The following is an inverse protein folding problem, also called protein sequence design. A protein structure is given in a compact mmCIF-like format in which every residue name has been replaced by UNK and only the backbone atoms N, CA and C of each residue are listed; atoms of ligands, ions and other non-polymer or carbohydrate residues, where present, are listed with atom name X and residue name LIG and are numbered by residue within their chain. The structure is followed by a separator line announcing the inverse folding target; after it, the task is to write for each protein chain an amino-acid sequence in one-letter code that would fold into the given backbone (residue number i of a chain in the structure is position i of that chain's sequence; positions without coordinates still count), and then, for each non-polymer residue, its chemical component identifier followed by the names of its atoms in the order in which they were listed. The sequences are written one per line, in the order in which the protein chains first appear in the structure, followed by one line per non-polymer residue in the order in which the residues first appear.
data_IF_489207281287
#
_entry.id   IF_489207281287
#
_cell.length_a   1.000
_cell.length_b   1.000
_cell.length_c   1.000
_cell.angle_alpha   90.00
_cell.angle_beta   90.00
_cell.angle_gamma   90.00
#
_symmetry.space_group_name_H-M   'P 1'
#
loop_
_entity.id
_entity.type
_entity.pdbx_description
1 polymer ?
#
# COMPACT_ATOMS: atom_id res chain seq x y z
N UNK A 1 8.16 -0.97 -11.16
CA UNK A 1 8.80 -1.28 -10.11
C UNK A 1 7.81 -1.54 -8.99
N UNK A 2 6.41 -1.13 -9.36
CA UNK A 2 5.26 -1.48 -7.93
C UNK A 2 5.05 -3.40 -7.97
N UNK A 3 5.12 -4.17 -8.70
CA UNK A 3 5.20 -5.43 -8.92
C UNK A 3 5.93 -6.41 -7.59
N UNK A 4 7.43 -6.09 -7.87
CA UNK A 4 8.69 -6.11 -7.51
C UNK A 4 8.61 -5.66 -6.10
N UNK A 5 7.73 -5.12 -5.76
CA UNK A 5 7.73 -4.42 -4.43
C UNK A 5 7.17 -5.60 -3.46
N UNK A 6 6.29 -6.57 -3.77
CA UNK A 6 5.76 -7.53 -3.12
C UNK A 6 4.68 -7.11 -2.21
N UNK A 7 4.80 -7.67 -0.63
CA UNK A 7 4.45 -7.07 0.44
C UNK A 7 5.14 -6.36 1.35
N UNK A 8 5.96 -5.38 0.88
CA UNK A 8 6.80 -4.64 1.34
C UNK A 8 6.52 -3.16 1.41
N UNK A 9 5.69 -2.40 2.71
CA UNK A 9 5.10 -0.95 2.39
C UNK A 9 6.50 -0.34 2.69
N UNK A 10 7.49 -0.80 3.32
CA UNK A 10 8.73 0.01 3.91
C UNK A 10 10.13 -0.84 3.71
N UNK A 11 10.94 -0.31 3.52
CA UNK A 11 12.13 -1.40 3.37
C UNK A 11 12.22 -2.61 2.35
N UNK A 12 13.09 -2.89 2.34
CA UNK A 12 13.64 -4.42 1.79
C UNK A 12 14.59 -5.03 1.99
N UNK A 13 14.64 -6.32 3.14
CA UNK A 13 15.28 -7.05 3.71
C UNK A 13 15.83 -8.40 2.54
N UNK A 14 15.31 -8.52 1.63
CA UNK A 14 15.82 -9.41 0.35
C UNK A 14 16.94 -9.61 0.09
N UNK A 15 18.23 -8.56 0.27
CA UNK A 15 19.45 -9.48 -0.21
C UNK A 15 19.93 -9.97 1.24
N UNK A 16 19.43 -9.10 2.34
CA UNK A 16 19.52 -9.51 3.55
C UNK A 16 19.45 -11.11 4.09
N UNK A 17 17.90 -11.62 3.71
CA UNK A 17 17.58 -12.93 3.92
C UNK A 17 18.22 -13.63 2.91
N UNK A 18 18.71 -13.73 1.64
CA UNK A 18 19.56 -14.72 1.14
C UNK A 18 20.87 -14.43 1.05
N UNK A 19 20.95 -13.79 1.89
CA UNK A 19 22.86 -13.63 2.48
C UNK A 19 22.96 -14.76 3.32
N UNK A 20 23.94 -15.84 2.73
CA UNK A 20 24.70 -16.88 3.50
C UNK A 20 25.27 -16.83 4.84
N UNK A 21 26.03 -15.36 5.39
CA UNK A 21 26.66 -14.64 5.83
C UNK A 21 25.26 -14.67 6.98
N UNK A 22 24.38 -14.35 6.94
CA UNK A 22 23.00 -13.51 7.41
C UNK A 22 22.03 -14.69 7.91
N UNK A 23 22.21 -16.09 7.51
CA UNK A 23 21.31 -16.73 8.50
C UNK A 23 21.26 -17.14 9.42
N UNK A 24 22.00 -16.62 10.64
CA UNK A 24 21.92 -17.20 11.75
C UNK A 24 22.32 -15.37 13.00
N UNK A 25 21.35 -14.60 12.69
CA UNK A 25 21.64 -12.94 12.94
C UNK A 25 21.47 -13.22 14.55
N UNK A 26 22.66 -12.81 15.29
CA UNK A 26 22.37 -12.31 16.99
C UNK A 26 21.08 -11.67 17.02
N UNK A 27 20.72 -12.40 18.29
CA UNK A 27 19.36 -11.07 18.62
C UNK A 27 19.80 -9.91 19.31
N UNK A 28 19.06 -9.33 19.01
CA UNK A 28 19.08 -7.30 19.40
C UNK A 28 20.26 -7.48 20.72
N UNK A 29 21.17 -6.67 20.71
CA UNK A 29 21.62 -6.35 21.94
C UNK A 29 21.04 -5.54 23.24
N UNK A 30 20.32 -4.58 22.45
CA UNK A 30 19.71 -3.37 23.19
C UNK A 30 18.03 -3.35 23.16
N UNK A 31 17.31 -3.50 24.21
CA UNK A 31 15.98 -4.05 24.02
C UNK A 31 15.15 -3.15 23.27
N UNK A 32 15.36 -1.67 23.25
CA UNK A 32 15.16 -0.74 21.94
C UNK A 32 14.73 -0.92 20.49
N UNK A 33 15.60 -2.14 20.33
CA UNK A 33 15.51 -2.71 18.88
C UNK A 33 14.90 -3.95 19.36
N UNK A 34 14.15 -4.34 19.95
CA UNK A 34 13.36 -5.09 20.11
C UNK A 34 11.78 -5.15 19.40
N UNK A 35 11.31 -6.36 18.70
CA UNK A 35 10.27 -6.23 17.31
C UNK A 35 9.29 -5.35 18.31
N UNK A 36 8.39 -5.72 19.92
CA UNK A 36 7.56 -4.83 20.44
C UNK A 36 8.18 -3.49 21.09
N UNK A 37 9.36 -2.60 20.56
CA UNK A 37 9.33 -1.53 20.66
C UNK A 37 9.24 -0.52 20.13
N UNK A 38 9.02 -1.39 18.73
CA UNK A 38 8.61 -0.54 16.82
C UNK A 38 7.68 -0.34 16.78
N UNK A 39 7.28 -0.63 15.68
CA UNK A 39 6.41 -0.62 14.82
C UNK A 39 5.36 -2.03 14.89
N UNK A 40 6.46 -2.97 14.93
CA UNK A 40 6.39 -4.13 14.48
C UNK A 40 6.43 -5.03 13.62
N UNK A 41 6.49 -6.17 12.92
CA UNK A 41 6.78 -6.88 11.68
C UNK A 41 5.88 -6.61 10.98
N UNK A 42 4.69 -5.73 11.13
CA UNK A 42 3.90 -5.70 9.97
C UNK A 42 2.80 -4.53 10.21
N UNK A 43 2.43 -3.48 9.39
CA UNK A 43 1.39 -2.67 9.63
C UNK A 43 0.56 -2.63 8.65
N UNK A 44 -0.47 -2.53 9.54
CA UNK A 44 -2.09 -2.04 8.71
C UNK A 44 -2.30 -1.91 7.53
N UNK A 45 -2.27 -1.90 6.34
CA UNK A 45 -2.46 -1.42 5.30
C UNK A 45 -3.71 -0.11 5.28
N UNK A 46 -5.03 -0.83 5.61
CA UNK A 46 -5.89 -0.24 5.69
C UNK A 46 -5.82 1.05 6.38
N UNK A 47 -5.20 1.12 7.38
CA UNK A 47 -5.16 2.28 9.01
C UNK A 47 -4.18 2.97 8.40
N UNK A 48 -3.36 3.44 7.25
CA UNK A 48 -2.52 4.32 6.64
C UNK A 48 -3.87 5.73 5.85
N UNK A 49 -5.20 5.03 5.89
CA UNK A 49 -6.21 5.65 5.36
C UNK A 49 -6.65 6.86 6.69
N UNK A 50 -6.58 6.06 7.94
CA UNK A 50 -6.93 6.88 9.01
C UNK A 50 -6.33 8.03 9.27
N UNK A 51 -4.86 7.89 8.85
CA UNK A 51 -4.28 9.45 8.95
C UNK A 51 -4.29 10.49 7.82
N UNK A 52 -4.92 11.78 8.52
CA UNK A 52 -5.51 12.59 7.63
C UNK A 52 -4.13 13.94 7.57
N UNK A 53 -3.39 13.86 8.55
CA UNK A 53 -2.28 15.08 8.72
C UNK A 53 -0.88 14.24 8.94
N UNK A 54 -0.21 15.10 8.76
CA UNK A 54 1.25 14.93 8.63
C UNK A 54 2.03 14.99 10.17
N UNK A 55 0.96 15.59 11.11
CA UNK A 55 0.87 15.72 12.57
C UNK A 55 0.62 14.37 13.15
N UNK A 56 -0.25 13.75 12.65
CA UNK A 56 -0.83 12.10 13.13
C UNK A 56 0.07 11.81 12.79
N UNK A 57 0.59 11.39 11.81
CA UNK A 57 1.22 10.64 11.41
C UNK A 57 2.66 10.46 12.34
N UNK A 58 3.38 11.67 12.14
CA UNK A 58 4.62 11.74 12.82
C UNK A 58 4.21 11.36 14.36
N UNK A 59 3.10 11.61 14.94
CA UNK A 59 2.87 11.30 16.61
C UNK A 59 2.79 9.43 16.32
N UNK A 60 2.02 9.11 15.45
CA UNK A 60 1.81 7.53 15.08
C UNK A 60 3.14 6.84 15.30
N UNK A 61 4.20 7.32 14.16
CA UNK A 61 5.75 6.63 13.61
C UNK A 61 6.54 7.66 14.81
N UNK A 62 6.63 8.35 15.78
CA UNK A 62 7.14 8.72 16.59
C UNK A 62 8.69 7.81 16.94
N UNK A 63 9.85 8.50 16.38
CA UNK A 63 11.54 7.43 16.77
C UNK A 63 11.21 6.31 16.21
N UNK A 64 10.49 6.27 15.16
CA UNK A 64 10.77 5.20 13.90
C UNK A 64 11.20 5.66 12.65
N UNK A 65 12.12 4.88 11.60
CA UNK A 65 12.54 4.99 10.83
C UNK A 65 11.20 5.25 9.63
N UNK A 66 10.16 4.72 9.85
CA UNK A 66 9.13 4.61 9.03
C UNK A 66 9.11 6.18 8.90
N UNK A 67 9.14 7.17 9.43
CA UNK A 67 8.80 8.75 9.38
C UNK A 67 9.38 8.84 8.39
N UNK A 68 10.52 8.42 7.38
CA UNK A 68 11.53 9.25 6.32
C UNK A 68 10.40 9.61 4.87
N UNK A 69 9.55 8.74 4.32
CA UNK A 69 8.72 8.83 3.44
C UNK A 69 7.53 9.63 3.70
N UNK A 70 7.60 10.15 4.77
CA UNK A 70 6.01 11.43 5.60
C UNK A 70 5.08 10.18 5.13
N UNK A 71 3.33 10.67 5.62
CA UNK A 71 2.43 10.09 5.27
C UNK A 71 1.99 10.03 3.88
N UNK A 72 2.18 10.79 3.25
CA UNK A 72 2.22 11.03 1.33
C UNK A 72 2.98 9.63 0.77
N UNK A 73 4.14 9.48 1.15
CA UNK A 73 5.07 8.11 0.92
C UNK A 73 4.39 6.70 0.88
N UNK A 74 4.46 7.04 2.43
CA UNK A 74 3.92 5.38 3.08
C UNK A 74 2.10 5.11 3.01
N UNK A 75 1.34 5.94 2.25
CA UNK A 75 0.37 6.30 1.98
C UNK A 75 0.24 5.58 0.03
N UNK A 76 1.02 5.90 -0.40
CA UNK A 76 1.88 5.47 -1.98
C UNK A 76 2.11 4.14 -1.79
N UNK A 77 2.85 3.95 -0.82
CA UNK A 77 3.39 2.97 -0.61
C UNK A 77 2.53 1.56 -0.14
N UNK A 78 1.57 1.69 0.61
CA UNK A 78 0.04 1.11 0.75
C UNK A 78 -0.60 0.77 -0.35
N UNK A 79 -1.00 1.91 -0.78
CA UNK A 79 -1.50 1.64 -2.15
C UNK A 79 -1.21 0.47 -2.98
N UNK A 80 0.52 0.28 -3.16
CA UNK A 80 0.90 -0.63 -4.12
C UNK A 80 0.84 -2.14 -3.62
N UNK A 81 1.63 -1.96 -2.35
CA UNK A 81 0.78 -3.26 -1.61
C UNK A 81 -0.47 -4.13 -1.57
N UNK A 82 -1.18 -3.01 -1.88
CA UNK A 82 -2.45 -3.15 -1.69
C UNK A 82 -3.04 -3.66 -2.87
N UNK A 83 -2.61 -3.08 -4.43
CA UNK A 83 -2.59 -3.87 -5.58
C UNK A 83 -2.36 -5.14 -5.68
N UNK A 84 -0.91 -5.12 -5.52
CA UNK A 84 -0.27 -6.46 -4.70
C UNK A 84 -1.15 -7.72 -4.32
N UNK A 85 -1.49 -7.28 -3.35
CA UNK A 85 -2.10 -8.24 -2.41
C UNK A 85 -3.33 -8.60 -3.80
N UNK A 86 -4.28 -7.94 -4.20
CA UNK A 86 -5.43 -7.66 -4.88
C UNK A 86 -5.11 -8.78 -6.15
N UNK A 87 -3.95 -8.67 -6.69
CA UNK A 87 -3.97 -9.48 -8.27
C UNK A 87 -3.34 -10.78 -7.42
N UNK A 88 -2.82 -10.93 -6.65
CA UNK A 88 -2.13 -12.14 -6.12
C UNK A 88 -3.26 -13.10 -5.23
N UNK A 89 -4.71 -12.09 -4.75
CA UNK A 89 -5.62 -13.00 -4.38
C UNK A 89 -6.62 -13.02 -5.63
N UNK A 90 -6.47 -12.72 -6.69
CA UNK A 90 -7.22 -12.69 -7.77
C UNK A 90 -6.62 -14.55 -8.62
N UNK A 91 -5.38 -14.52 -8.51
CA UNK A 91 -4.91 -15.59 -8.87
C UNK A 91 -4.84 -17.18 -7.84
N UNK A 92 -5.47 -16.46 -6.90
CA UNK A 92 -5.69 -18.02 -5.69
C UNK A 92 -4.66 -18.03 -5.20
N UNK A 93 -4.11 -17.11 -4.82
CA UNK A 93 -2.81 -17.36 -3.58
C UNK A 93 -2.77 -16.28 -2.40
N UNK A 94 -3.64 -15.23 -2.41
CA UNK A 94 -3.58 -14.16 -1.82
C UNK A 94 -4.72 -14.54 -0.17
N UNK A 95 -5.21 -13.11 0.25
CA UNK A 95 -6.02 -13.50 0.83
C UNK A 95 -7.66 -13.62 0.98
N UNK A 96 -8.90 -13.42 1.75
CA UNK A 96 -9.65 -14.14 1.49
C UNK A 96 -10.73 -12.91 0.90
N UNK A 97 -11.77 -13.34 0.26
CA UNK A 97 -12.75 -12.87 -0.57
C UNK A 97 -13.33 -11.34 0.53
N UNK A 98 -13.44 -11.53 1.97
CA UNK A 98 -14.00 -10.53 2.41
C UNK A 98 -13.16 -9.10 2.92
N UNK A 99 -11.57 -10.37 2.79
CA UNK A 99 -10.28 -9.43 3.44
C UNK A 99 -10.10 -8.31 2.05
N UNK A 100 -10.05 -8.76 0.86
CA UNK A 100 -10.23 -7.81 -0.45
C UNK A 100 -11.24 -7.24 -0.35
N UNK A 101 -12.58 -7.61 -0.31
CA UNK A 101 -13.82 -6.59 -0.25
C UNK A 101 -13.95 -5.65 0.67
N UNK A 102 -12.98 -5.54 1.71
CA UNK A 102 -12.68 -4.70 2.83
C UNK A 102 -11.64 -3.72 2.27
N UNK A 103 -10.76 -4.34 1.27
CA UNK A 103 -10.04 -3.57 0.72
C UNK A 103 -9.93 -2.29 -0.26
N UNK A 104 -11.00 -3.29 -0.94
CA UNK A 104 -11.74 -2.62 -2.46
C UNK A 104 -12.17 -1.20 -1.67
N UNK A 105 -13.06 -1.30 -0.70
CA UNK A 105 -14.42 -0.69 -0.18
C UNK A 105 -13.24 0.93 0.35
N UNK A 106 -12.17 0.27 0.92
CA UNK A 106 -11.25 1.42 1.52
C UNK A 106 -10.75 2.39 0.73
N UNK A 107 -10.00 1.70 -0.21
CA UNK A 107 -9.57 2.60 -1.69
C UNK A 107 -10.28 3.16 -2.53
N UNK A 108 -11.85 3.06 -2.70
CA UNK A 108 -12.70 3.63 -2.86
C UNK A 108 -12.99 4.89 -2.41
N UNK A 109 -13.43 4.58 -1.10
CA UNK A 109 -13.27 5.45 0.18
C UNK A 109 -12.13 6.46 -0.17
N UNK A 110 -11.20 6.19 -0.04
CA UNK A 110 -9.89 7.01 -0.33
C UNK A 110 -10.01 7.96 -1.42
N UNK A 111 -10.64 7.25 -2.52
CA UNK A 111 -10.64 7.98 -4.24
C UNK A 111 -11.62 9.32 -3.82
N UNK A 112 -12.87 8.64 -3.00
CA UNK A 112 -13.63 9.73 -2.56
C UNK A 112 -13.65 11.12 -2.12
N UNK A 113 -12.17 10.67 -1.21
CA UNK A 113 -11.71 11.61 -0.19
C UNK A 113 -10.99 13.10 -1.44
N UNK A 114 -10.98 12.56 -2.28
CA UNK A 114 -10.29 13.46 -3.74
C UNK A 114 -9.27 13.48 -2.75
N UNK A 115 -7.89 12.70 -3.02
CA UNK A 115 -6.85 12.85 -2.30
C UNK A 115 -6.09 13.33 -4.07
N UNK A 116 -4.84 13.96 -3.61
CA UNK A 116 -4.07 14.37 -4.49
C UNK A 116 -3.70 13.20 -5.91
N UNK A 117 -3.15 13.75 -7.01
CA UNK A 117 -3.26 12.94 -8.52
C UNK A 117 -2.24 12.01 -8.29
N UNK A 118 -1.18 12.29 -7.62
CA UNK A 118 -0.13 11.14 -7.59
C UNK A 118 -0.62 9.68 -6.74
N UNK A 119 -1.47 9.74 -5.43
CA UNK A 119 -2.04 9.12 -4.86
C UNK A 119 -3.32 8.58 -5.11
N UNK A 120 -4.04 9.40 -5.84
CA UNK A 120 -5.46 8.95 -7.06
C UNK A 120 -4.87 7.68 -7.78
N UNK A 121 -3.80 8.23 -8.93
CA UNK A 121 -3.61 7.28 -9.78
C UNK A 121 -3.08 6.18 -9.31
N UNK A 122 -1.87 5.70 -8.21
CA UNK A 122 -1.94 4.84 -7.46
C UNK A 122 -2.75 3.41 -6.69
N UNK A 123 -4.30 4.75 -6.40
CA UNK A 123 -5.54 4.11 -6.08
C UNK A 123 -6.40 3.28 -7.29
N UNK A 124 -5.84 3.91 -8.63
CA UNK A 124 -6.61 3.42 -9.19
C UNK A 124 -5.91 2.09 -10.02
N UNK A 125 -4.59 1.98 -9.94
CA UNK A 125 -3.64 1.15 -10.20
C UNK A 125 -4.09 -0.33 -9.18
N UNK A 126 -4.05 -0.01 -7.89
CA UNK A 126 -4.16 -0.42 -6.98
C UNK A 126 -5.41 -1.61 -7.28
N UNK A 127 -6.96 -1.06 -7.27
CA UNK A 127 -7.94 -1.59 -7.40
C UNK A 127 -7.93 -2.35 -8.97
N UNK A 128 -7.16 -1.68 -10.00
CA UNK A 128 -7.08 -2.64 -11.53
C UNK A 128 -6.38 -3.65 -11.46
N UNK A 129 -5.97 -3.87 -10.09
CA UNK A 129 -4.91 -5.15 -10.33
C UNK A 129 -6.42 -6.40 -9.49
N UNK A 130 -7.51 -6.33 -8.99
CA UNK A 130 -8.15 -7.20 -8.99
C UNK A 130 -9.04 -7.67 -10.16
N UNK A 131 -9.10 -8.87 -10.43
CA UNK A 131 -10.08 -9.33 -11.61
C UNK A 131 -11.84 -9.50 -11.31
N UNK A 132 -12.36 -8.38 -11.49
CA UNK A 132 -13.45 -8.07 -11.06
C UNK A 132 -14.38 -7.24 -12.10
N UNK A 133 -14.99 -7.48 -12.77
CA UNK A 133 -15.97 -6.39 -13.47
C UNK A 133 -16.71 -5.50 -13.31
N UNK A 134 -17.06 -6.12 -11.37
CA UNK A 134 -18.24 -4.47 -11.28
C UNK A 134 -16.82 -4.00 -10.66
N UNK A 135 -15.54 -3.96 -10.21
CA UNK A 135 -14.43 -3.20 -9.53
C UNK A 135 -14.04 -2.17 -10.74
N UNK A 136 -13.97 -2.99 -11.96
CA UNK A 136 -13.46 -2.42 -13.68
C UNK A 136 -14.72 -1.20 -13.81
N UNK A 137 -15.90 -1.47 -13.71
CA UNK A 137 -16.86 -0.62 -14.49
C UNK A 137 -16.83 0.55 -12.99
N UNK A 138 -17.12 0.14 -11.86
CA UNK A 138 -16.79 1.35 -10.81
C UNK A 138 -15.52 2.24 -10.89
N UNK A 139 -14.13 1.86 -11.20
CA UNK A 139 -13.34 2.83 -11.52
C UNK A 139 -13.64 3.14 -12.69
N UNK A 140 -13.85 2.89 -14.42
CA UNK A 140 -14.16 3.99 -14.86
C UNK A 140 -15.41 5.00 -14.81
N UNK A 141 -16.23 4.31 -13.90
CA UNK A 141 -17.59 5.82 -13.44
C UNK A 141 -16.32 6.86 -13.29
N UNK A 142 -16.02 6.76 -12.10
CA UNK A 142 -14.70 7.42 -11.33
C UNK A 142 -14.20 8.31 -11.82
N UNK A 143 -13.33 7.55 -12.76
CA UNK A 143 -12.55 8.22 -13.79
C UNK A 143 -13.19 9.42 -14.86
N UNK A 144 -14.18 9.27 -15.01
CA UNK A 144 -14.89 10.27 -15.94
C UNK A 144 -14.84 11.28 -14.99
N UNK A 145 -15.61 11.34 -13.71
CA UNK A 145 -15.46 12.42 -13.13
C UNK A 145 -14.43 13.06 -11.76
N UNK A 146 -14.20 14.31 -13.00
CA UNK A 146 -13.33 15.51 -12.28
C UNK A 146 -11.56 14.53 -11.93
N UNK A 147 -11.31 14.18 -12.58
CA UNK A 147 -9.96 13.26 -12.76
C UNK A 147 -9.25 14.32 -13.51
N UNK A 148 -7.96 14.70 -13.05
CA UNK A 148 -7.04 15.16 -14.65
C UNK A 148 -6.74 14.26 -15.42
N UNK A 149 -6.51 15.12 -16.41
CA UNK A 149 -6.08 14.59 -18.06
C UNK A 149 -4.89 13.42 -17.66
N UNK A 150 -3.86 13.41 -16.52
CA UNK A 150 -2.57 13.25 -16.48
C UNK A 150 -3.28 11.32 -15.58
N UNK A 151 -3.75 11.72 -14.96
CA UNK A 151 -4.35 11.13 -13.92
C UNK A 151 -4.92 9.66 -14.98
N UNK A 152 -6.04 10.35 -15.69
CA UNK A 152 -6.14 9.53 -16.93
C UNK A 152 -5.75 8.76 -17.81
N UNK A 153 -4.63 9.42 -18.68
CA UNK A 153 -3.57 8.71 -19.55
C UNK A 153 -3.30 7.65 -18.88
N UNK A 154 -2.80 7.77 -17.79
CA UNK A 154 -1.91 6.79 -16.90
C UNK A 154 -2.79 5.86 -16.34
N UNK A 155 -3.88 5.82 -16.05
CA UNK A 155 -5.10 5.06 -15.69
C UNK A 155 -5.79 4.26 -17.11
N UNK A 156 -5.88 4.46 -18.20
CA UNK A 156 -5.80 3.87 -18.98
C UNK A 156 -4.92 2.82 -19.95
N UNK A 157 -3.66 2.83 -19.03
CA UNK A 157 -2.83 1.90 -19.53
C UNK A 157 -3.18 0.72 -18.92
N UNK A 158 -3.63 0.61 -17.87
CA UNK A 158 -4.22 -0.65 -16.85
C UNK A 158 -5.53 -1.13 -16.63
N UNK A 159 -6.62 -0.32 -17.25
CA UNK A 159 -7.86 -0.35 -17.53
C UNK A 159 -8.56 -0.51 -18.54
N UNK A 160 -7.72 -1.34 -19.31
CA UNK A 160 -8.72 -1.93 -20.78
C UNK A 160 -8.63 -3.54 -20.71
#
# INVERSE_FOLDING_TARGET
MRKALGRWVYGCDVCQDVCPYNQRPPAALWEEFSADKGVGHYLSLLSMFDLKTDEEFRARFEKSPVRRPKLRGLTRNALVVIGNILRDSSAGHGETEEACHSAIERVFAFIDGKPEDMLLEHAYWALAQYDSSEVQKRLLNKLDANVSSEVKELASLYLN
#
